data_IF_800655396305
#
_entry.id   IF_800655396305
#
_cell.length_a   1.000
_cell.length_b   1.000
_cell.length_c   1.000
_cell.angle_alpha   90.00
_cell.angle_beta   90.00
_cell.angle_gamma   90.00
#
_symmetry.space_group_name_H-M   'P 1'
#
loop_
_entity.id
_entity.type
_entity.pdbx_description
1 polymer ?
#
# COMPACT_ATOMS: atom_id res chain seq x y z
N UNK A 1 -23.46 -13.11 99.55
CA UNK A 1 -23.25 -14.17 98.27
C UNK A 1 -24.21 -13.75 96.76
N UNK A 2 -25.58 -13.64 97.34
CA UNK A 2 -26.36 -13.79 96.07
C UNK A 2 -26.36 -12.25 94.68
N UNK A 3 -26.09 -11.30 95.55
CA UNK A 3 -26.05 -9.59 95.03
C UNK A 3 -24.42 -9.59 94.35
N UNK A 4 -23.87 -10.83 94.23
CA UNK A 4 -22.06 -11.03 93.57
C UNK A 4 -22.80 -12.10 92.90
N UNK A 5 -23.09 -12.65 92.92
CA UNK A 5 -23.35 -13.89 91.49
C UNK A 5 -24.36 -13.12 90.27
N UNK A 6 -25.22 -12.35 90.98
CA UNK A 6 -26.35 -11.53 89.79
C UNK A 6 -25.45 -10.45 89.14
N UNK A 7 -24.61 -9.65 90.13
CA UNK A 7 -23.57 -8.65 89.05
C UNK A 7 -22.62 -9.35 87.94
N UNK A 8 -22.42 -10.65 88.24
CA UNK A 8 -21.57 -10.91 87.69
C UNK A 8 -21.88 -11.81 86.65
N UNK A 9 -23.04 -12.31 86.95
CA UNK A 9 -24.37 -12.71 85.69
C UNK A 9 -24.46 -11.62 84.52
N UNK A 10 -24.62 -10.45 84.87
CA UNK A 10 -25.01 -9.29 84.40
C UNK A 10 -24.19 -8.96 83.20
N UNK A 11 -22.64 -8.81 84.24
CA UNK A 11 -21.56 -8.46 83.47
C UNK A 11 -21.05 -9.13 82.17
N UNK A 12 -21.46 -10.46 82.46
CA UNK A 12 -21.35 -11.71 81.32
C UNK A 12 -21.72 -11.90 79.92
N UNK A 13 -23.13 -11.31 80.91
CA UNK A 13 -24.17 -10.97 79.78
C UNK A 13 -23.87 -10.03 78.64
N UNK A 14 -23.46 -8.72 79.36
CA UNK A 14 -23.16 -7.42 78.59
C UNK A 14 -21.87 -7.93 77.59
N UNK A 15 -20.65 -8.42 77.67
CA UNK A 15 -20.10 -8.85 77.29
C UNK A 15 -20.51 -9.73 76.59
N UNK A 16 -21.35 -10.98 76.55
CA UNK A 16 -21.38 -11.96 75.48
C UNK A 16 -22.40 -11.14 74.47
N UNK A 17 -23.21 -10.12 74.88
CA UNK A 17 -24.19 -9.05 73.61
C UNK A 17 -23.04 -8.38 72.87
N UNK A 18 -21.64 -7.91 73.25
CA UNK A 18 -20.46 -7.21 72.98
C UNK A 18 -20.19 -8.52 71.90
N UNK A 19 -19.85 -9.39 72.14
CA UNK A 19 -19.01 -10.04 71.71
C UNK A 19 -20.15 -10.68 70.00
N UNK A 20 -21.42 -11.11 70.51
CA UNK A 20 -22.21 -11.41 69.74
C UNK A 20 -22.62 -9.83 68.36
N UNK A 21 -22.68 -8.35 68.85
CA UNK A 21 -22.67 -7.68 68.35
C UNK A 21 -21.61 -7.43 67.37
N UNK A 22 -20.43 -8.02 67.58
CA UNK A 22 -18.67 -7.69 67.14
C UNK A 22 -18.82 -8.78 66.04
N UNK A 23 -19.13 -9.87 65.91
CA UNK A 23 -19.49 -10.94 65.47
C UNK A 23 -19.97 -10.99 63.86
N UNK A 24 -21.74 -10.25 64.24
CA UNK A 24 -22.53 -9.81 63.12
C UNK A 24 -21.75 -8.45 62.21
N UNK A 25 -21.26 -7.84 63.34
CA UNK A 25 -20.12 -6.28 62.48
C UNK A 25 -19.15 -6.96 61.11
N UNK A 26 -18.56 -8.67 61.74
CA UNK A 26 -17.42 -9.50 60.93
C UNK A 26 -18.07 -9.97 60.00
N UNK A 27 -19.36 -10.18 60.38
CA UNK A 27 -20.11 -11.32 59.32
C UNK A 27 -20.68 -10.50 57.98
N UNK A 28 -20.79 -9.56 58.58
CA UNK A 28 -21.35 -8.23 57.23
C UNK A 28 -20.53 -7.91 56.59
N UNK A 29 -19.04 -7.38 57.03
CA UNK A 29 -18.09 -7.35 56.56
C UNK A 29 -17.62 -7.93 55.48
N UNK A 30 -16.93 -9.29 56.11
CA UNK A 30 -16.93 -11.00 55.12
C UNK A 30 -18.14 -11.19 54.54
N UNK A 31 -19.23 -10.77 54.14
CA UNK A 31 -20.22 -10.71 53.34
C UNK A 31 -19.72 -9.68 52.02
N UNK A 32 -19.80 -8.98 52.69
CA UNK A 32 -19.33 -7.21 51.19
C UNK A 32 -18.04 -7.62 50.87
N UNK A 33 -17.00 -8.17 51.41
CA UNK A 33 -15.60 -8.47 50.97
C UNK A 33 -15.89 -9.17 49.73
N UNK A 34 -16.73 -10.55 49.72
CA UNK A 34 -17.09 -11.48 49.31
C UNK A 34 -17.54 -11.11 47.51
N UNK A 35 -18.98 -10.33 48.18
CA UNK A 35 -19.62 -9.90 46.82
C UNK A 35 -18.63 -8.66 46.41
N UNK A 36 -17.92 -7.83 46.68
CA UNK A 36 -17.01 -7.30 45.85
C UNK A 36 -15.37 -8.04 45.20
N UNK A 37 -15.13 -8.81 46.11
CA UNK A 37 -14.11 -9.64 45.29
C UNK A 37 -15.18 -10.96 43.92
N UNK A 38 -16.28 -11.16 44.29
CA UNK A 38 -16.82 -11.63 43.01
C UNK A 38 -17.16 -10.78 42.18
N UNK A 39 -17.47 -9.26 41.93
CA UNK A 39 -17.89 -8.68 40.99
C UNK A 39 -16.35 -7.97 40.79
N UNK A 40 -15.33 -7.60 41.23
CA UNK A 40 -13.66 -7.77 40.41
C UNK A 40 -13.57 -9.45 39.60
N UNK A 41 -13.66 -10.30 40.50
CA UNK A 41 -13.75 -11.73 39.25
C UNK A 41 -14.30 -11.16 38.32
N UNK A 42 -15.43 -11.48 37.80
CA UNK A 42 -16.20 -11.32 36.86
C UNK A 42 -15.89 -9.92 35.73
N UNK A 43 -15.38 -8.77 36.54
CA UNK A 43 -15.20 -7.94 35.72
C UNK A 43 -13.56 -8.48 35.15
N UNK A 44 -12.67 -9.23 35.46
CA UNK A 44 -12.00 -9.46 35.18
C UNK A 44 -11.64 -10.73 34.38
N UNK A 45 -12.56 -11.42 34.33
CA UNK A 45 -12.95 -12.68 33.14
C UNK A 45 -13.77 -11.30 32.04
N UNK A 46 -14.49 -10.40 32.08
CA UNK A 46 -14.82 -9.88 30.98
C UNK A 46 -13.91 -9.42 29.97
N UNK A 47 -12.92 -8.78 30.52
CA UNK A 47 -11.35 -8.19 30.32
C UNK A 47 -11.01 -9.36 29.52
N UNK A 48 -10.44 -10.29 30.46
CA UNK A 48 -9.84 -11.28 29.86
C UNK A 48 -10.35 -12.16 28.41
N UNK A 49 -11.37 -11.90 28.40
CA UNK A 49 -12.35 -12.06 26.92
C UNK A 49 -12.49 -11.13 26.06
N UNK A 50 -12.24 -10.04 26.62
CA UNK A 50 -12.57 -8.67 25.51
C UNK A 50 -10.81 -8.83 25.03
N UNK A 51 -10.00 -9.10 25.99
CA UNK A 51 -8.46 -9.19 25.05
C UNK A 51 -8.24 -10.97 24.20
N UNK A 52 -8.65 -11.76 24.14
CA UNK A 52 -8.86 -12.53 23.81
C UNK A 52 -9.11 -12.53 22.15
N UNK A 53 -10.37 -11.81 22.25
CA UNK A 53 -11.30 -11.51 20.70
C UNK A 53 -10.44 -10.58 20.06
N UNK A 54 -10.04 -9.67 20.62
CA UNK A 54 -9.34 -8.72 20.13
C UNK A 54 -7.28 -9.06 19.33
N UNK A 55 -7.06 -10.00 20.38
CA UNK A 55 -6.17 -10.59 19.83
C UNK A 55 -6.10 -11.56 18.82
N UNK A 56 -7.28 -12.20 19.11
CA UNK A 56 -8.11 -12.99 18.01
C UNK A 56 -8.08 -12.11 16.39
N UNK A 57 -8.78 -10.97 16.68
CA UNK A 57 -9.13 -10.08 15.29
C UNK A 57 -7.59 -9.80 14.92
N UNK A 58 -6.89 -8.86 15.78
CA UNK A 58 -5.21 -8.45 14.90
C UNK A 58 -4.65 -9.88 14.26
N UNK A 59 -4.86 -11.19 14.80
CA UNK A 59 -4.10 -12.42 14.02
C UNK A 59 -4.57 -12.34 12.80
N UNK A 60 -5.96 -12.43 12.82
CA UNK A 60 -6.68 -12.72 11.34
C UNK A 60 -6.39 -11.44 10.28
N UNK A 61 -6.08 -10.40 11.30
CA UNK A 61 -6.28 -8.87 10.15
C UNK A 61 -4.52 -9.19 9.79
N UNK A 62 -3.79 -9.63 10.60
CA UNK A 62 -2.34 -10.14 10.21
C UNK A 62 -2.23 -11.03 8.52
N UNK A 63 -2.88 -12.09 9.14
CA UNK A 63 -3.08 -12.81 7.97
C UNK A 63 -3.70 -12.42 6.71
N UNK A 64 -4.83 -11.72 6.61
CA UNK A 64 -5.39 -11.06 5.92
C UNK A 64 -4.17 -10.03 5.19
N UNK A 65 -4.06 -9.20 5.73
CA UNK A 65 -2.77 -8.71 5.29
C UNK A 65 -1.64 -8.92 4.41
N UNK A 66 -0.75 -10.44 5.29
CA UNK A 66 -0.14 -11.22 4.61
C UNK A 66 -0.20 -11.49 3.47
N UNK A 67 -1.48 -12.23 2.88
CA UNK A 67 -2.12 -12.29 1.75
C UNK A 67 -2.38 -11.44 0.88
N UNK A 68 -2.79 -10.31 1.38
CA UNK A 68 -2.86 -9.10 0.08
C UNK A 68 -1.70 -8.72 -0.37
N UNK A 69 -0.22 -8.56 0.62
CA UNK A 69 0.82 -8.06 -0.18
C UNK A 69 1.79 -9.50 -0.85
N UNK A 70 1.70 -10.62 -0.47
CA UNK A 70 2.02 -11.44 -1.61
C UNK A 70 0.91 -11.48 -2.91
N UNK A 71 -0.11 -11.06 -2.87
CA UNK A 71 -0.67 -10.86 -4.50
C UNK A 71 0.05 -9.48 -5.08
N UNK A 72 0.02 -8.65 -4.08
CA UNK A 72 1.06 -7.13 -4.59
C UNK A 72 2.29 -7.70 -4.83
N UNK A 73 2.97 -8.66 -4.32
CA UNK A 73 4.75 -8.92 -4.71
C UNK A 73 4.29 -9.76 -6.37
N UNK A 74 3.00 -11.18 -6.24
CA UNK A 74 3.03 -11.51 -8.05
C UNK A 74 2.44 -10.62 -8.85
N UNK A 75 2.15 -9.49 -8.46
CA UNK A 75 1.66 -8.70 -9.38
C UNK A 75 2.61 -7.38 -10.16
N UNK A 76 3.34 -6.84 -9.30
CA UNK A 76 4.58 -5.81 -9.48
C UNK A 76 5.68 -7.26 -10.48
N UNK A 77 5.83 -8.02 -9.76
CA UNK A 77 7.04 -9.09 -10.20
C UNK A 77 6.28 -9.13 -11.69
N UNK A 78 5.28 -9.95 -12.16
CA UNK A 78 4.60 -10.06 -13.44
C UNK A 78 4.60 -8.67 -14.01
N UNK A 79 4.20 -7.28 -13.96
CA UNK A 79 4.34 -6.32 -14.10
C UNK A 79 6.13 -6.24 -14.76
N UNK A 80 6.76 -6.07 -13.80
CA UNK A 80 8.27 -5.73 -13.95
C UNK A 80 8.80 -6.83 -15.17
N UNK A 81 8.44 -8.44 -14.83
CA UNK A 81 9.36 -9.32 -16.22
C UNK A 81 8.15 -9.15 -17.15
N UNK A 82 6.96 -8.33 -17.65
CA UNK A 82 6.43 -8.36 -18.79
C UNK A 82 7.13 -7.12 -19.45
N UNK A 83 7.32 -5.92 -18.64
CA UNK A 83 8.32 -4.82 -18.88
C UNK A 83 9.29 -5.35 -19.68
N UNK A 84 9.78 -5.79 -19.18
CA UNK A 84 11.78 -6.66 -19.27
C UNK A 84 11.25 -7.20 -20.77
N UNK A 85 10.69 -8.12 -20.54
CA UNK A 85 10.51 -8.94 -21.75
C UNK A 85 9.98 -8.03 -22.93
N UNK A 86 9.29 -7.10 -22.76
CA UNK A 86 8.60 -6.14 -23.78
C UNK A 86 9.90 -5.33 -24.41
N UNK A 87 10.81 -4.45 -23.51
CA UNK A 87 11.93 -4.07 -23.82
C UNK A 87 13.13 -4.69 -24.64
N UNK A 88 13.00 -5.86 -24.20
CA UNK A 88 14.63 -7.21 -24.68
C UNK A 88 13.52 -7.27 -26.21
N UNK A 89 12.11 -7.51 -26.68
CA UNK A 89 12.46 -7.83 -27.52
C UNK A 89 12.01 -6.62 -28.81
N UNK A 90 12.11 -5.47 -28.10
CA UNK A 90 12.05 -4.18 -29.12
C UNK A 90 13.72 -4.08 -29.11
N UNK A 91 14.20 -3.99 -28.41
CA UNK A 91 16.08 -3.56 -28.18
C UNK A 91 16.73 -5.08 -29.25
N UNK A 92 16.22 -6.11 -28.92
CA UNK A 92 17.15 -6.93 -30.31
C UNK A 92 16.29 -6.86 -31.59
N UNK A 93 14.96 -6.61 -31.79
CA UNK A 93 14.53 -6.22 -33.43
C UNK A 93 15.35 -5.01 -33.83
N UNK A 94 15.72 -4.11 -32.85
CA UNK A 94 16.46 -2.70 -33.21
C UNK A 94 17.34 -3.10 -33.67
N UNK A 95 18.58 -4.09 -33.17
CA UNK A 95 19.87 -4.66 -33.31
C UNK A 95 19.57 -5.28 -34.74
N UNK A 96 18.73 -5.96 -35.01
CA UNK A 96 18.54 -6.73 -36.56
C UNK A 96 18.53 -5.93 -37.45
N UNK A 97 17.89 -4.79 -37.72
CA UNK A 97 17.22 -3.73 -38.65
C UNK A 97 18.85 -2.60 -39.15
N UNK A 98 19.96 -3.43 -38.94
CA UNK A 98 21.03 -2.66 -39.42
C UNK A 98 21.05 -2.06 -40.94
N UNK A 99 21.78 -0.78 -41.58
CA UNK A 99 21.07 -0.82 -42.60
C UNK A 99 21.86 -1.71 -43.73
N UNK A 100 21.11 -2.49 -44.25
CA UNK A 100 22.23 -2.72 -45.34
C UNK A 100 20.27 -3.32 -46.23
N UNK A 101 20.88 -1.53 -47.21
CA UNK A 101 20.12 -1.46 -48.97
C UNK A 101 18.87 -2.20 -48.90
N UNK A 102 18.15 -0.93 -48.39
CA UNK A 102 16.81 -0.90 -49.41
C UNK A 102 16.15 0.11 -48.98
N UNK A 103 15.17 0.77 -49.03
CA UNK A 103 14.20 2.03 -49.52
C UNK A 103 13.08 1.43 -48.61
N UNK A 104 13.11 1.39 -47.40
CA UNK A 104 11.70 1.54 -46.85
C UNK A 104 12.10 2.03 -45.52
N UNK A 105 11.41 2.97 -44.76
CA UNK A 105 10.74 3.43 -43.37
C UNK A 105 10.57 2.27 -42.59
N UNK A 106 11.55 1.87 -42.38
CA UNK A 106 11.41 0.97 -40.48
C UNK A 106 11.22 1.45 -39.61
N UNK A 107 10.24 1.14 -38.82
CA UNK A 107 10.00 2.48 -37.58
C UNK A 107 10.95 1.40 -36.57
N UNK A 108 12.05 0.29 -37.04
CA UNK A 108 12.21 -0.58 -35.53
C UNK A 108 13.88 0.00 -35.07
N UNK A 109 14.30 0.82 -35.94
CA UNK A 109 15.45 1.49 -35.25
C UNK A 109 15.38 2.66 -33.57
N UNK A 110 16.49 2.38 -33.16
CA UNK A 110 16.76 3.13 -31.82
C UNK A 110 16.88 4.58 -32.84
N UNK A 111 15.96 5.50 -32.42
CA UNK A 111 15.69 6.80 -32.18
C UNK A 111 16.98 7.74 -32.02
N UNK A 112 18.06 7.25 -31.66
CA UNK A 112 19.52 7.85 -30.86
C UNK A 112 18.91 9.58 -30.96
N UNK A 113 18.43 10.23 -31.96
CA UNK A 113 18.45 11.94 -31.69
C UNK A 113 17.17 12.14 -30.48
N UNK A 114 16.26 10.93 -30.42
CA UNK A 114 15.25 11.12 -29.72
C UNK A 114 15.32 10.68 -28.70
N UNK A 115 16.41 10.23 -27.94
CA UNK A 115 16.91 9.39 -26.83
C UNK A 115 17.95 10.63 -26.42
N UNK A 116 18.60 11.31 -27.34
CA UNK A 116 19.82 12.21 -26.61
C UNK A 116 18.76 13.65 -26.26
N UNK A 117 17.50 13.78 -26.90
CA UNK A 117 16.95 15.24 -26.40
C UNK A 117 15.88 14.60 -25.31
N UNK A 118 15.72 13.17 -24.60
CA UNK A 118 15.35 12.83 -23.77
C UNK A 118 16.15 13.17 -22.44
N UNK A 119 17.23 12.26 -22.86
CA UNK A 119 18.06 12.77 -21.95
C UNK A 119 18.39 14.36 -21.24
N UNK A 120 18.66 15.22 -22.37
CA UNK A 120 18.53 16.22 -22.38
C UNK A 120 17.50 17.23 -21.44
N UNK A 121 16.16 16.63 -21.26
CA UNK A 121 15.03 17.10 -20.60
C UNK A 121 14.95 16.81 -19.18
N UNK A 122 16.12 15.62 -18.55
CA UNK A 122 16.04 15.59 -17.46
C UNK A 122 15.25 16.34 -16.25
N UNK A 123 15.13 16.25 -15.47
CA UNK A 123 14.45 16.89 -14.64
C UNK A 123 13.69 17.94 -15.21
N UNK A 124 13.36 18.26 -16.41
CA UNK A 124 12.14 19.21 -16.76
C UNK A 124 11.04 18.55 -17.32
N UNK A 125 11.02 17.51 -17.77
CA UNK A 125 9.80 16.55 -18.58
C UNK A 125 8.35 17.02 -17.49
N UNK A 126 7.46 17.26 -18.13
CA UNK A 126 6.12 17.59 -17.73
C UNK A 126 5.72 16.35 -16.75
N UNK A 127 4.80 16.57 -15.80
CA UNK A 127 4.12 15.33 -14.81
C UNK A 127 2.86 14.95 -16.00
N UNK A 128 2.61 13.36 -16.25
CA UNK A 128 2.16 12.69 -16.93
C UNK A 128 0.58 13.19 -16.35
N UNK A 129 0.74 13.51 -15.18
CA UNK A 129 -1.26 13.96 -14.52
C UNK A 129 -0.91 14.75 -13.44
N UNK A 130 -1.24 16.08 -13.04
CA UNK A 130 -1.70 16.32 -12.25
C UNK A 130 -2.04 15.64 -10.29
N UNK A 131 -1.16 15.23 -9.25
CA UNK A 131 -1.82 14.57 -8.26
C UNK A 131 -0.37 14.75 -7.46
N UNK A 132 -0.71 14.48 -5.80
CA UNK A 132 0.17 14.10 -5.26
C UNK A 132 1.41 13.12 -5.49
N UNK A 133 2.64 12.93 -4.95
CA UNK A 133 3.04 11.02 -5.38
C UNK A 133 2.80 10.56 -3.81
N UNK A 134 2.17 9.50 -4.01
CA UNK A 134 1.67 8.63 -2.45
C UNK A 134 2.66 7.50 -2.58
N UNK A 135 3.29 6.81 -4.04
CA UNK A 135 3.93 5.70 -3.72
C UNK A 135 5.09 5.81 -4.38
N UNK A 136 6.62 6.20 -3.61
CA UNK A 136 7.90 6.65 -4.00
C UNK A 136 8.34 5.32 -4.85
N UNK A 137 9.25 5.65 -5.78
CA UNK A 137 10.11 4.82 -6.55
C UNK A 137 11.44 4.15 -5.28
N UNK A 138 11.66 2.72 -5.51
CA UNK A 138 12.65 1.79 -4.71
C UNK A 138 11.69 1.36 -3.78
N UNK A 139 13.03 0.95 -2.79
CA UNK A 139 12.76 0.25 -1.06
C UNK A 139 11.56 1.12 -0.72
N UNK A 140 10.52 0.55 0.45
CA UNK A 140 9.68 1.52 1.43
C UNK A 140 8.95 0.25 2.00
N UNK A 141 8.81 0.62 3.61
CA UNK A 141 7.76 -0.16 4.15
C UNK A 141 6.75 0.43 4.44
N UNK A 142 6.22 -0.40 4.77
CA UNK A 142 4.53 -0.05 4.60
C UNK A 142 4.27 1.03 6.04
N UNK A 143 3.47 1.65 5.25
CA UNK A 143 3.08 2.85 5.92
C UNK A 143 2.71 2.48 8.03
N UNK A 144 1.80 1.69 8.15
CA UNK A 144 1.39 1.38 9.31
C UNK A 144 2.37 0.37 9.87
N UNK A 145 2.67 -0.74 9.46
CA UNK A 145 3.11 -2.00 9.74
C UNK A 145 5.30 -1.82 9.48
N UNK A 146 5.64 -0.99 9.81
CA UNK A 146 7.06 -0.44 9.86
C UNK A 146 7.75 -1.48 9.40
N UNK A 147 7.54 -2.88 10.08
CA UNK A 147 8.75 -3.75 9.97
C UNK A 147 8.61 -4.27 8.78
N UNK A 148 7.26 -4.13 8.35
CA UNK A 148 7.08 -5.00 6.85
C UNK A 148 7.70 -4.06 5.56
N UNK A 149 8.82 -5.01 4.55
CA UNK A 149 9.40 -4.30 3.85
C UNK A 149 8.62 -4.51 2.71
N UNK A 150 8.06 -3.68 1.54
CA UNK A 150 7.18 -3.49 0.68
C UNK A 150 7.76 -4.09 -0.61
N UNK A 151 7.42 -4.60 -1.65
CA UNK A 151 8.16 -4.75 -2.86
C UNK A 151 9.10 -3.47 -3.36
N UNK A 152 9.60 -3.57 -4.20
CA UNK A 152 10.87 -2.35 -4.60
C UNK A 152 9.63 -1.90 -6.09
N UNK A 153 9.28 -0.80 -5.85
CA UNK A 153 8.72 0.32 -6.52
C UNK A 153 9.25 0.56 -7.44
N UNK A 154 9.54 -0.54 -8.91
CA UNK A 154 10.06 0.75 -10.32
C UNK A 154 9.53 1.77 -10.79
N UNK A 155 8.94 2.55 -10.35
CA UNK A 155 8.08 3.85 -10.42
C UNK A 155 7.32 5.13 -9.14
N UNK A 156 6.26 5.40 -10.14
CA UNK A 156 5.78 6.50 -8.64
C UNK A 156 4.54 5.98 -8.92
N UNK A 157 3.58 5.97 -7.74
CA UNK A 157 2.21 6.45 -8.05
C UNK A 157 1.65 7.72 -7.69
N UNK A 158 0.81 8.00 -8.81
CA UNK A 158 0.36 9.23 -8.77
C UNK A 158 -1.21 9.13 -8.29
N UNK A 159 -1.65 10.12 -7.26
CA UNK A 159 -2.96 9.96 -6.89
C UNK A 159 -3.98 10.57 -7.62
N UNK A 160 -4.88 10.57 -7.73
CA UNK A 160 -5.90 11.50 -8.87
C UNK A 160 -6.86 11.27 -9.02
N UNK A 161 -7.66 12.00 -8.97
CA UNK A 161 -9.64 11.87 -9.30
C UNK A 161 -9.95 10.77 -10.51
N UNK A 162 -11.18 9.87 -10.12
CA UNK A 162 -11.43 8.97 -11.42
C UNK A 162 -11.25 9.82 -12.96
N UNK A 163 -11.08 8.93 -13.61
CA UNK A 163 -11.08 9.42 -14.92
C UNK A 163 -10.34 11.59 -15.46
N UNK A 164 -9.22 11.61 -14.23
CA UNK A 164 -8.49 12.28 -14.43
C UNK A 164 -7.54 11.45 -16.09
N UNK A 165 -7.29 12.42 -17.36
CA UNK A 165 -6.61 12.34 -18.16
C UNK A 165 -5.09 12.25 -18.15
N UNK A 166 -4.61 11.73 -18.92
CA UNK A 166 -2.92 11.12 -18.56
C UNK A 166 -2.52 11.22 -19.82
N UNK A 167 -1.41 12.39 -19.39
CA UNK A 167 -0.76 12.53 -20.86
C UNK A 167 0.55 12.22 -21.10
N UNK A 168 1.51 11.96 -22.09
CA UNK A 168 2.32 11.27 -22.37
C UNK A 168 3.56 12.46 -22.22
N UNK A 169 4.68 12.54 -21.76
CA UNK A 169 5.86 13.43 -20.55
C UNK A 169 6.74 13.93 -21.81
N UNK A 170 6.65 13.11 -23.13
CA UNK A 170 7.68 13.62 -24.33
C UNK A 170 7.63 12.87 -25.48
N UNK A 171 8.09 13.47 -26.35
CA UNK A 171 7.42 13.13 -27.67
C UNK A 171 8.01 11.71 -27.72
N UNK A 172 7.47 10.74 -28.47
CA UNK A 172 7.57 9.16 -28.77
C UNK A 172 6.79 8.80 -29.87
N UNK A 173 6.60 7.14 -29.37
CA UNK A 173 5.68 5.81 -30.71
C UNK A 173 5.30 4.95 -29.23
N UNK A 174 4.02 5.20 -29.50
CA UNK A 174 3.55 4.11 -28.51
C UNK A 174 3.92 2.35 -29.31
N UNK A 175 4.90 1.67 -28.23
CA UNK A 175 4.61 0.45 -28.51
C UNK A 175 3.97 -0.62 -28.49
N UNK A 176 3.32 -0.70 -27.26
CA UNK A 176 2.46 -1.10 -26.24
C UNK A 176 1.62 -1.11 -25.92
N UNK A 177 0.11 -1.31 -25.90
CA UNK A 177 -0.85 -1.46 -24.72
C UNK A 177 -1.39 -2.78 -24.42
N UNK A 178 -1.16 -2.80 -22.71
CA UNK A 178 -1.41 -3.91 -22.62
C UNK A 178 -2.40 -4.35 -21.35
N UNK A 179 -2.80 -5.46 -21.22
CA UNK A 179 -3.44 -5.65 -19.98
C UNK A 179 -3.19 -6.55 -18.99
N UNK A 180 -2.97 -5.61 -17.65
CA UNK A 180 -2.00 -6.23 -16.41
C UNK A 180 -2.49 -6.71 -14.99
N UNK A 181 -2.54 -8.33 -14.75
CA UNK A 181 -3.41 -7.89 -13.17
C UNK A 181 -3.08 -6.80 -12.19
N UNK A 182 -4.02 -5.92 -11.66
CA UNK A 182 -3.83 -5.33 -10.85
C UNK A 182 -3.24 -4.11 -10.98
N UNK A 183 -2.94 -4.21 -12.59
CA UNK A 183 -2.61 -2.62 -13.11
C UNK A 183 -3.51 -1.93 -14.01
N UNK A 184 -4.26 -2.72 -14.32
CA UNK A 184 -5.30 -2.99 -15.94
C UNK A 184 -4.69 -2.55 -17.03
N UNK A 185 -5.46 -1.46 -17.62
CA UNK A 185 -4.26 -1.38 -19.04
C UNK A 185 -3.37 -0.28 -19.27
N UNK A 186 -1.87 -0.44 -19.28
CA UNK A 186 -0.98 0.16 -19.34
C UNK A 186 -0.37 0.27 -21.05
N UNK A 187 0.04 1.31 -20.95
CA UNK A 187 0.76 2.19 -22.54
C UNK A 187 2.30 1.99 -22.21
N UNK A 188 2.60 1.64 -23.06
CA UNK A 188 4.07 1.58 -23.55
C UNK A 188 4.48 2.78 -24.39
N UNK A 189 5.25 3.87 -24.45
CA UNK A 189 5.95 4.78 -25.14
C UNK A 189 7.40 4.74 -25.60
N UNK A 190 7.87 4.50 -26.53
CA UNK A 190 9.39 4.37 -26.72
C UNK A 190 9.94 6.03 -26.81
N UNK A 191 11.05 6.54 -26.20
CA UNK A 191 11.71 7.64 -26.69
C UNK A 191 13.25 7.18 -27.10
N UNK A 192 13.34 6.84 -28.20
CA UNK A 192 14.70 6.33 -28.29
C UNK A 192 15.21 5.23 -27.35
N UNK A 193 15.70 4.80 -26.81
CA UNK A 193 16.20 4.17 -25.73
C UNK A 193 15.51 4.21 -24.68
N UNK A 194 15.04 5.25 -24.17
CA UNK A 194 14.32 5.30 -22.77
C UNK A 194 12.69 5.17 -22.81
N UNK A 195 12.24 4.57 -21.93
CA UNK A 195 10.76 3.87 -22.31
C UNK A 195 9.61 4.45 -21.16
N UNK A 196 8.82 4.95 -21.44
CA UNK A 196 7.82 5.66 -20.24
C UNK A 196 6.51 4.33 -20.18
N UNK A 197 6.01 4.27 -18.94
CA UNK A 197 5.04 3.23 -19.01
C UNK A 197 4.04 4.03 -18.18
N UNK A 198 2.48 4.03 -18.29
CA UNK A 198 1.30 4.46 -18.20
C UNK A 198 0.34 3.38 -17.68
N UNK A 199 0.34 2.98 -16.56
CA UNK A 199 -0.28 1.77 -15.89
C UNK A 199 -1.93 2.32 -14.98
N UNK A 200 -2.52 1.61 -14.91
CA UNK A 200 -3.81 1.90 -13.84
C UNK A 200 -4.93 2.80 -15.23
N UNK A 201 -4.94 2.43 -16.54
CA UNK A 201 -6.14 3.38 -17.44
C UNK A 201 -7.34 2.07 -17.65
N UNK A 202 -8.31 3.23 -17.29
CA UNK A 202 -9.11 2.63 -17.75
C UNK A 202 -9.88 2.48 -19.26
N UNK A 203 -9.30 4.16 -19.80
CA UNK A 203 -9.31 4.37 -21.10
C UNK A 203 -8.26 4.32 -21.75
N UNK A 204 -8.02 3.63 -23.08
CA UNK A 204 -6.46 4.61 -23.52
C UNK A 204 -7.05 5.00 -24.99
N UNK A 205 -6.84 5.86 -25.35
CA UNK A 205 -6.85 6.94 -26.47
C UNK A 205 -5.44 6.59 -27.63
N UNK A 206 -5.01 5.88 -27.39
CA UNK A 206 -3.95 5.21 -28.10
C UNK A 206 -3.57 3.85 -28.35
N UNK A 207 -3.27 3.76 -29.70
CA UNK A 207 -2.80 1.93 -29.92
C UNK A 207 -1.03 2.26 -30.45
N UNK A 208 -0.79 1.08 -30.39
CA UNK A 208 0.12 0.55 -30.84
C UNK A 208 0.69 0.95 -32.36
N UNK A 209 1.91 1.74 -32.48
CA UNK A 209 2.08 2.60 -33.97
C UNK A 209 2.29 3.15 -33.56
N UNK A 210 0.89 4.53 -32.73
CA UNK A 210 0.53 5.69 -33.01
C UNK A 210 1.75 6.59 -32.13
N UNK A 211 2.50 7.13 -33.05
CA UNK A 211 2.99 8.62 -32.60
C UNK A 211 2.65 9.70 -31.39
N UNK A 212 3.42 9.80 -30.10
CA UNK A 212 2.74 10.72 -29.48
C UNK A 212 3.83 11.71 -29.47
N UNK A 213 2.97 13.47 -29.10
CA UNK A 213 3.76 14.27 -28.64
C UNK A 213 4.16 14.84 -27.24
N UNK A 214 4.87 15.39 -26.86
CA UNK A 214 4.37 15.78 -25.12
C UNK A 214 3.51 16.66 -24.98
N UNK A 215 2.91 16.30 -23.66
CA UNK A 215 1.56 16.48 -23.24
C UNK A 215 -0.02 16.47 -23.97
N UNK A 216 0.51 15.28 -24.88
CA UNK A 216 -0.64 14.39 -25.42
C UNK A 216 -1.45 13.22 -24.97
N UNK A 217 -2.39 13.23 -24.75
CA UNK A 217 -3.49 12.58 -23.94
C UNK A 217 -3.06 11.37 -24.68
N UNK A 218 -3.00 10.05 -23.74
CA UNK A 218 -2.84 8.65 -24.03
C UNK A 218 -3.94 7.97 -23.48
N UNK A 219 -4.96 8.54 -22.60
CA UNK A 219 -5.63 8.04 -21.71
C UNK A 219 -6.34 8.24 -20.10
N UNK A 220 -7.22 7.74 -19.84
CA UNK A 220 -7.60 8.47 -18.14
C UNK A 220 -7.86 6.92 -17.23
N UNK A 221 -7.44 7.65 -16.00
CA UNK A 221 -7.19 6.54 -15.07
C UNK A 221 -8.37 5.85 -14.57
N UNK A 222 -8.36 4.94 -14.36
CA UNK A 222 -9.23 4.12 -13.43
C UNK A 222 -9.63 4.28 -12.32
N UNK A 223 -10.53 3.78 -11.62
CA UNK A 223 -10.53 3.11 -10.13
C UNK A 223 -10.23 1.94 -9.73
N UNK A 224 -9.13 1.47 -9.29
CA UNK A 224 -9.04 0.05 -8.89
C UNK A 224 -9.02 0.17 -7.26
N UNK A 225 -9.74 -1.32 -6.75
CA UNK A 225 -9.53 -1.50 -5.09
C UNK A 225 -10.34 0.54 -4.50
N UNK A 226 -10.83 0.82 -5.04
CA UNK A 226 -11.31 2.36 -4.50
C UNK A 226 -10.54 3.22 -4.89
N UNK A 227 -9.34 2.99 -5.42
CA UNK A 227 -8.18 4.34 -5.50
C UNK A 227 -8.58 4.13 -7.11
N UNK A 228 -8.28 5.52 -7.51
CA UNK A 228 -7.58 6.57 -8.90
C UNK A 228 -6.31 7.01 -8.39
N UNK A 229 -5.49 5.95 -9.30
CA UNK A 229 -3.72 6.53 -8.94
C UNK A 229 -3.17 5.95 -10.40
N UNK A 230 -2.03 6.62 -11.22
CA UNK A 230 -1.92 6.47 -12.12
C UNK A 230 -0.35 6.02 -11.52
N UNK A 231 -0.14 4.91 -12.22
CA UNK A 231 1.20 4.24 -11.86
C UNK A 231 2.47 4.22 -13.18
N UNK A 232 3.23 5.12 -12.76
CA UNK A 232 4.36 5.60 -13.64
C UNK A 232 5.47 5.34 -13.61
N UNK A 233 5.83 4.61 -14.85
CA UNK A 233 7.54 4.17 -14.56
C UNK A 233 8.70 5.08 -15.96
N UNK A 234 9.95 4.94 -15.96
CA UNK A 234 10.61 5.03 -16.99
C UNK A 234 11.72 4.38 -16.64
N UNK A 235 11.83 4.12 -17.39
CA UNK A 235 13.31 3.25 -17.76
C UNK A 235 14.23 3.59 -19.03
N UNK A 236 15.82 3.40 -18.79
CA UNK A 236 16.54 3.18 -19.82
C UNK A 236 17.03 1.77 -20.23
N UNK A 237 16.99 1.32 -21.30
CA UNK A 237 17.23 0.32 -21.74
C UNK A 237 15.94 -1.03 -20.66
N UNK A 238 16.84 -1.63 -19.84
CA UNK A 238 16.67 -2.60 -19.16
C UNK A 238 16.41 -1.83 -17.58
N UNK A 239 16.64 -0.97 -17.42
CA UNK A 239 17.36 -0.59 -15.95
C UNK A 239 16.08 0.53 -15.72
N UNK A 240 14.76 0.19 -14.66
CA UNK A 240 14.18 1.14 -14.35
C UNK A 240 15.33 2.78 -13.46
N UNK A 241 14.38 3.83 -13.65
CA UNK A 241 14.77 5.05 -13.46
C UNK A 241 14.06 5.73 -12.61
N UNK A 242 14.29 6.20 -11.20
CA UNK A 242 13.69 7.09 -10.61
C UNK A 242 12.63 8.26 -11.37
N UNK A 243 11.40 8.38 -11.12
CA UNK A 243 10.95 9.03 -12.01
C UNK A 243 10.58 10.64 -11.99
N UNK A 244 10.53 10.76 -10.62
CA UNK A 244 10.74 12.11 -10.19
C UNK A 244 12.17 12.94 -10.48
N UNK A 245 13.12 12.38 -10.46
CA UNK A 245 14.51 13.12 -10.71
C UNK A 245 13.77 13.36 -12.66
N UNK A 246 13.23 13.04 -13.23
CA UNK A 246 13.07 13.51 -14.53
C UNK A 246 12.46 14.20 -14.86
N UNK A 247 11.15 14.18 -14.06
CA UNK A 247 9.92 15.26 -13.93
C UNK A 247 10.38 17.05 -13.47
N UNK A 248 9.54 17.91 -14.25
CA UNK A 248 10.13 19.25 -13.32
C UNK A 248 9.71 19.02 -11.90
N UNK A 249 10.82 20.22 -11.31
CA UNK A 249 10.19 20.40 -9.68
C UNK A 249 8.46 20.89 -9.79
N UNK A 250 7.74 20.47 -8.74
CA UNK A 250 6.37 21.69 -8.74
C UNK A 250 6.65 22.63 -7.83
#
# INVERSE_FOLDING_TARGET
QMNHQAAKIKDLQAELEGKLASLEKMRLRAENLRADRQKDLDGLKAEEKRSDTLVANLKRDKTRYQRQLDTKRKQVEALNKEIERIIAQYMEDSKKSQPGKSGSKSSKAVDYKLAAEFEANKGKLPWPADGPVVEKFGKHNHPVYTSITMPFNNGIGISLSPGTYVNSVFDGEVKRVIMMPGYNKCVLVQHGNYFSFYCKLGQVSVKAGDKVKTGQTIGQVDTIDGQAMLHFQIWKEKTPQNPEAWLRSR
#
